data_IF_200833000290
#
_entry.id   IF_200833000290
#
_cell.length_a   1.000
_cell.length_b   1.000
_cell.length_c   1.000
_cell.angle_alpha   90.00
_cell.angle_beta   90.00
_cell.angle_gamma   90.00
#
_symmetry.space_group_name_H-M   'P 1'
#
loop_
_entity.id
_entity.type
_entity.pdbx_description
1 polymer ?
#
# COMPACT_ATOMS: atom_id res chain seq x y z
N UNK A 1 -21.71 -25.40 -14.61
CA UNK A 1 -20.47 -25.20 -14.81
C UNK A 1 -20.27 -24.30 -13.90
N UNK A 2 -19.22 -24.81 -12.96
CA UNK A 2 -18.90 -24.09 -11.54
C UNK A 2 -18.17 -22.81 -11.77
N UNK A 3 -19.61 -22.26 -11.44
CA UNK A 3 -19.29 -20.29 -10.91
C UNK A 3 -18.41 -20.04 -9.53
N UNK A 4 -16.82 -21.22 -8.83
CA UNK A 4 -17.25 -21.23 -7.93
C UNK A 4 -15.70 -20.10 -8.28
N UNK A 5 -15.14 -18.92 -7.83
CA UNK A 5 -14.54 -18.14 -7.27
C UNK A 5 -14.24 -16.81 -7.43
N UNK A 6 -15.67 -15.99 -7.22
CA UNK A 6 -15.89 -14.39 -7.03
C UNK A 6 -14.40 -14.04 -6.21
N UNK A 7 -13.86 -13.43 -7.28
CA UNK A 7 -12.60 -12.53 -7.14
C UNK A 7 -11.88 -12.49 -5.25
N UNK A 8 -11.93 -13.03 -4.86
CA UNK A 8 -11.60 -12.55 -3.34
C UNK A 8 -9.82 -13.09 -3.65
N UNK A 9 -9.85 -13.56 -4.44
CA UNK A 9 -7.71 -14.28 -4.25
C UNK A 9 -7.42 -13.11 -3.83
N UNK A 10 -6.32 -13.08 -3.54
CA UNK A 10 -5.12 -12.33 -3.72
C UNK A 10 -5.61 -10.81 -2.98
N UNK A 11 -6.72 -10.94 -1.93
CA UNK A 11 -6.87 -10.08 -1.21
C UNK A 11 -6.39 -10.55 0.71
N UNK A 12 -5.27 -9.74 0.66
CA UNK A 12 -4.66 -9.81 2.31
C UNK A 12 -4.97 -8.64 3.06
N UNK A 13 -5.70 -8.74 4.70
CA UNK A 13 -5.03 -7.83 5.57
C UNK A 13 -4.06 -7.61 5.45
N UNK A 14 -3.77 -6.23 5.69
CA UNK A 14 -2.24 -5.88 6.11
C UNK A 14 -2.07 -4.86 7.16
N UNK A 15 -1.43 -4.27 7.80
CA UNK A 15 -1.25 -2.94 8.83
C UNK A 15 -0.33 -2.04 8.28
N UNK A 16 -0.07 -0.98 7.72
CA UNK A 16 0.63 0.07 7.05
C UNK A 16 1.53 0.82 8.00
N UNK A 17 2.80 0.70 8.46
CA UNK A 17 3.99 0.66 9.40
C UNK A 17 4.85 1.89 9.01
N UNK A 18 4.54 2.20 7.52
CA UNK A 18 4.97 3.61 6.99
C UNK A 18 4.86 3.88 5.77
N UNK A 19 4.51 5.41 5.31
CA UNK A 19 4.24 5.91 4.21
C UNK A 19 5.78 7.09 3.40
N UNK A 20 6.20 6.40 2.75
CA UNK A 20 7.40 7.16 2.32
C UNK A 20 7.08 7.87 1.14
N UNK A 21 6.34 7.92 -0.05
CA UNK A 21 6.28 9.06 -1.32
C UNK A 21 4.83 8.79 -1.33
N UNK A 22 4.51 9.45 -2.46
CA UNK A 22 2.56 9.72 -2.43
C UNK A 22 2.67 8.49 -3.64
N UNK A 23 3.20 7.12 -3.55
CA UNK A 23 2.44 5.85 -4.34
C UNK A 23 3.32 4.49 -3.13
N UNK A 24 4.23 5.17 -2.66
CA UNK A 24 5.09 4.32 -1.96
C UNK A 24 5.07 3.59 -0.34
N UNK A 25 4.87 2.87 0.42
CA UNK A 25 4.70 2.49 1.83
C UNK A 25 4.92 1.24 2.37
N UNK A 26 5.35 0.99 3.31
CA UNK A 26 5.66 -0.19 3.88
C UNK A 26 4.36 -0.58 4.77
N UNK A 27 4.42 -2.31 4.82
CA UNK A 27 3.00 -3.22 5.78
C UNK A 27 3.60 -4.19 5.87
N UNK A 28 2.80 -4.67 6.97
CA UNK A 28 2.71 -5.70 7.56
C UNK A 28 1.72 -6.54 7.49
N UNK A 29 1.93 -8.05 6.46
CA UNK A 29 0.75 -8.35 5.35
C UNK A 29 0.47 -9.97 6.01
N UNK A 30 -0.39 -10.10 6.51
CA UNK A 30 -0.98 -11.32 6.98
C UNK A 30 -2.00 -12.23 5.92
N UNK A 31 -0.87 -13.29 5.74
CA UNK A 31 -1.04 -14.24 4.46
C UNK A 31 -2.09 -15.18 5.14
N UNK A 32 -2.31 -15.26 6.51
CA UNK A 32 -3.38 -16.65 7.33
C UNK A 32 -2.31 -17.31 7.82
N UNK A 33 -2.76 -18.62 8.32
CA UNK A 33 -2.37 -19.61 8.90
C UNK A 33 -1.25 -19.25 10.01
N UNK A 34 -1.22 -17.93 10.59
CA UNK A 34 -0.44 -17.13 11.28
C UNK A 34 0.87 -17.01 10.63
N UNK A 35 1.32 -16.89 9.62
CA UNK A 35 2.18 -16.39 9.05
C UNK A 35 1.87 -15.13 8.41
N UNK A 36 3.48 -14.36 8.46
CA UNK A 36 3.16 -12.86 8.59
C UNK A 36 4.08 -12.58 7.52
N UNK A 37 4.08 -11.23 6.46
CA UNK A 37 5.60 -10.77 5.72
C UNK A 37 5.78 -9.77 6.29
N UNK A 38 6.71 -9.27 7.13
CA UNK A 38 6.67 -8.58 8.04
C UNK A 38 7.81 -6.52 6.80
N UNK A 39 7.36 -5.79 6.94
CA UNK A 39 7.89 -4.86 6.35
C UNK A 39 8.25 -5.05 5.10
N UNK A 40 7.32 -5.15 4.21
CA UNK A 40 6.86 -5.38 2.54
C UNK A 40 7.33 -3.79 1.81
N UNK A 41 7.69 -3.96 1.23
CA UNK A 41 7.36 -2.53 0.74
C UNK A 41 6.81 -2.72 -0.69
N UNK A 42 5.82 -1.82 -0.29
CA UNK A 42 4.35 -1.68 -1.60
C UNK A 42 4.46 -0.82 -2.15
N UNK A 43 4.34 -0.37 -3.60
CA UNK A 43 4.22 0.51 -4.95
C UNK A 43 2.28 0.47 -5.12
N UNK A 44 1.75 1.35 -5.03
CA UNK A 44 0.35 1.81 -5.30
C UNK A 44 0.09 1.56 -6.92
N UNK A 45 -0.40 0.37 -7.34
CA UNK A 45 -0.66 0.27 -9.25
C UNK A 45 -1.09 1.57 -9.58
N UNK A 46 -1.01 1.87 -10.73
CA UNK A 46 -1.23 2.77 -11.71
C UNK A 46 -1.00 4.50 -10.89
N UNK A 47 -0.52 4.88 -9.73
CA UNK A 47 -0.39 6.23 -9.12
C UNK A 47 0.85 6.12 -9.11
N UNK A 48 1.71 7.12 -10.24
CA UNK A 48 3.56 7.58 -10.11
C UNK A 48 3.32 9.10 -9.44
N UNK A 49 3.85 9.29 -7.98
CA UNK A 49 3.46 10.53 -7.39
C UNK A 49 4.91 11.24 -8.12
N UNK A 50 4.79 12.39 -7.81
CA UNK A 50 5.79 13.25 -8.29
C UNK A 50 6.99 12.91 -7.06
N UNK A 51 8.22 12.97 -7.73
CA UNK A 51 9.73 13.32 -6.79
C UNK A 51 9.60 13.69 -5.28
N UNK A 52 9.49 13.30 -4.56
CA UNK A 52 10.20 14.08 -2.99
C UNK A 52 11.79 14.69 -3.14
N UNK A 53 12.50 14.55 -4.28
CA UNK A 53 13.77 15.52 -4.41
C UNK A 53 13.65 16.08 -6.01
N UNK A 54 14.32 17.35 -5.81
CA UNK A 54 14.25 18.21 -7.10
C UNK A 54 13.28 19.14 -7.35
N UNK A 55 12.76 19.39 -8.47
CA UNK A 55 11.90 20.68 -8.79
C UNK A 55 10.50 20.41 -8.63
N UNK A 56 10.29 19.14 -8.33
CA UNK A 56 8.60 18.96 -7.81
C UNK A 56 8.56 18.48 -6.48
N UNK A 57 9.79 18.68 -5.46
CA UNK A 57 9.75 18.60 -3.86
C UNK A 57 8.23 18.97 -3.75
N UNK A 58 7.97 19.76 -3.78
CA UNK A 58 6.87 20.64 -3.10
C UNK A 58 5.44 19.69 -3.02
N UNK A 59 5.57 19.29 -4.77
CA UNK A 59 4.29 18.56 -4.40
C UNK A 59 4.53 17.01 -4.26
N UNK A 60 5.48 16.55 -4.38
CA UNK A 60 5.89 15.38 -3.62
C UNK A 60 5.23 15.36 -2.41
N UNK A 61 6.10 15.92 -1.66
CA UNK A 61 5.91 16.36 0.31
C UNK A 61 4.02 16.61 -0.37
N UNK A 62 3.79 16.89 -0.62
CA UNK A 62 2.04 17.40 -0.55
C UNK A 62 1.50 16.19 -0.66
N UNK A 63 1.72 14.84 -2.07
CA UNK A 63 1.11 13.85 -2.16
C UNK A 63 1.52 12.83 -1.14
N UNK A 64 2.81 12.91 -0.60
CA UNK A 64 3.14 11.63 0.33
C UNK A 64 1.93 11.93 1.67
N UNK A 65 2.12 13.67 2.06
CA UNK A 65 1.44 13.45 3.69
C UNK A 65 0.35 13.32 3.16
N UNK A 66 -0.67 13.48 2.05
CA UNK A 66 -1.72 13.59 1.95
C UNK A 66 -2.08 11.68 2.04
N UNK A 67 -1.50 11.06 1.32
CA UNK A 67 -1.76 9.64 1.68
C UNK A 67 -1.50 8.90 2.92
N UNK A 68 -0.71 9.57 3.52
CA UNK A 68 0.15 9.56 5.18
C UNK A 68 -0.84 9.61 5.84
N UNK A 69 -1.72 10.96 5.47
CA UNK A 69 -3.28 11.21 6.38
C UNK A 69 -4.18 10.12 6.40
N UNK A 70 -4.02 9.40 4.60
CA UNK A 70 -4.99 8.41 4.48
C UNK A 70 -5.07 6.75 5.33
N UNK A 71 -3.72 6.93 4.93
CA UNK A 71 -3.27 5.40 5.25
C UNK A 71 -2.35 4.86 6.71
N UNK A 72 -1.40 6.09 6.91
CA UNK A 72 -0.57 5.61 8.19
C UNK A 72 -0.83 4.78 9.05
N UNK A 73 -0.27 4.01 10.06
CA UNK A 73 -0.75 3.48 11.20
C UNK A 73 -1.94 2.80 10.82
N UNK A 74 -3.03 2.36 9.68
CA UNK A 74 -4.04 1.84 9.43
C UNK A 74 -3.65 0.50 9.38
N UNK A 75 -4.99 -0.22 9.34
CA UNK A 75 -5.29 -1.47 8.83
C UNK A 75 -5.83 -1.79 7.69
N UNK A 76 -5.87 -2.17 6.42
CA UNK A 76 -5.86 -2.30 5.23
C UNK A 76 -6.51 -3.36 4.36
N UNK A 77 -7.31 -3.12 3.70
CA UNK A 77 -7.50 -4.42 2.49
C UNK A 77 -6.19 -4.31 1.39
N UNK A 78 -5.63 -5.00 1.20
CA UNK A 78 -5.16 -5.33 -0.12
C UNK A 78 -4.92 -5.90 -0.60
N UNK A 79 -5.18 -5.34 -1.67
CA UNK A 79 -5.07 -5.96 -3.47
C UNK A 79 -4.29 -6.39 -3.91
N UNK A 80 -3.61 -7.40 -4.66
CA UNK A 80 -2.48 -7.84 -5.40
C UNK A 80 -3.42 -8.59 -6.59
N UNK A 81 -2.24 -7.67 -8.02
CA UNK A 81 -2.86 -7.88 -9.36
C UNK A 81 -1.70 -8.25 -10.25
#
# INVERSE_FOLDING_TARGET
MSTILGSQLFHYRAHITSVYDGDTCTADIDVGLGVWVRGEKLRLHRINAPELHGADDAKGKASRDHLKSIIDGKDVLLQTI
#
